data_IF_083567164622
#
_entry.id   IF_083567164622
#
_cell.length_a   1.000
_cell.length_b   1.000
_cell.length_c   1.000
_cell.angle_alpha   90.00
_cell.angle_beta   90.00
_cell.angle_gamma   90.00
#
_symmetry.space_group_name_H-M   'P 1'
#
loop_
_entity.id
_entity.type
_entity.pdbx_description
1 polymer ?
#
# COMPACT_ATOMS: atom_id res chain seq x y z
N UNK A 1 0.88 18.46 -13.36
CA UNK A 1 -0.04 17.37 -13.21
C UNK A 1 -0.69 17.47 -11.92
N UNK A 2 -2.06 17.31 -12.13
CA UNK A 2 -3.05 17.89 -10.81
C UNK A 2 -3.10 17.20 -9.35
N UNK A 3 -2.28 17.22 -8.24
CA UNK A 3 -2.44 16.14 -6.77
C UNK A 3 -3.40 16.01 -7.10
N UNK A 4 -3.79 14.43 -7.09
CA UNK A 4 -4.88 13.94 -5.66
C UNK A 4 -4.78 13.74 -4.66
N UNK A 5 -5.97 14.16 -3.73
CA UNK A 5 -5.61 14.19 -2.27
C UNK A 5 -5.84 12.17 -2.27
N UNK A 6 -7.25 12.06 -2.70
CA UNK A 6 -7.61 10.25 -2.76
C UNK A 6 -7.91 9.97 -3.74
N UNK A 7 -8.26 8.62 -3.83
CA UNK A 7 -8.77 8.14 -5.00
C UNK A 7 -9.44 6.96 -4.18
N UNK A 8 -10.79 7.08 -4.34
CA UNK A 8 -11.65 5.56 -3.80
C UNK A 8 -12.31 5.16 -5.32
N UNK A 9 -11.76 3.64 -5.71
CA UNK A 9 -12.51 3.01 -6.75
C UNK A 9 -13.42 1.60 -6.09
N UNK A 10 -14.48 1.28 -5.88
CA UNK A 10 -15.20 0.37 -5.67
C UNK A 10 -15.53 -0.43 -7.09
N UNK A 11 -15.48 0.17 -8.04
CA UNK A 11 -15.81 -0.74 -9.17
C UNK A 11 -14.45 -0.80 -10.42
N UNK A 12 -14.82 -1.88 -11.65
CA UNK A 12 -13.37 -1.59 -11.97
C UNK A 12 -13.17 -0.49 -13.01
N UNK A 13 -12.07 0.11 -13.01
CA UNK A 13 -11.88 1.21 -13.71
C UNK A 13 -10.92 0.79 -14.93
N UNK A 14 -10.44 1.34 -15.77
CA UNK A 14 -9.51 1.22 -16.99
C UNK A 14 -8.06 1.80 -16.36
N UNK A 15 -7.36 1.20 -15.32
CA UNK A 15 -6.28 1.99 -14.88
C UNK A 15 -5.42 0.89 -15.56
N UNK A 16 -3.91 1.72 -16.18
CA UNK A 16 -2.88 0.29 -16.27
C UNK A 16 -1.78 0.31 -15.20
N UNK A 17 -1.52 -0.24 -14.66
CA UNK A 17 -0.06 -0.11 -14.01
C UNK A 17 0.41 1.01 -14.22
N UNK A 18 1.17 1.09 -15.20
CA UNK A 18 1.48 2.32 -15.75
C UNK A 18 1.51 3.82 -15.34
N UNK A 19 -0.37 3.68 -15.43
CA UNK A 19 -1.22 5.02 -14.73
C UNK A 19 -0.69 5.15 -13.36
N UNK A 20 -0.89 3.75 -12.75
CA UNK A 20 -0.57 3.79 -10.92
C UNK A 20 0.71 4.53 -10.84
N UNK A 21 1.56 3.47 -11.45
CA UNK A 21 2.71 4.12 -10.91
C UNK A 21 3.27 5.40 -11.10
N UNK A 22 2.89 6.37 -12.24
CA UNK A 22 3.04 7.75 -12.43
C UNK A 22 1.88 8.20 -11.42
N UNK A 23 0.83 7.61 -10.57
CA UNK A 23 0.23 8.84 -9.69
C UNK A 23 0.97 9.82 -8.79
N UNK A 24 0.09 10.98 -8.45
CA UNK A 24 0.47 11.46 -7.43
C UNK A 24 -0.41 12.04 -6.30
N UNK A 25 -0.70 10.18 -5.72
CA UNK A 25 -1.66 10.79 -4.83
C UNK A 25 -1.28 10.07 -3.60
N UNK A 26 -2.04 10.70 -2.31
CA UNK A 26 -1.76 10.80 -0.95
C UNK A 26 -2.41 9.45 -0.36
N UNK A 27 -3.66 8.85 -0.94
CA UNK A 27 -4.55 7.95 -0.99
C UNK A 27 -4.96 7.38 -2.51
N UNK A 28 -4.72 6.17 -2.40
CA UNK A 28 -5.66 4.93 -2.88
C UNK A 28 -6.03 3.90 -2.83
N UNK A 29 -7.42 3.72 -2.97
CA UNK A 29 -8.09 2.26 -2.87
C UNK A 29 -8.92 2.27 -3.58
N UNK A 30 -8.18 0.67 -4.59
CA UNK A 30 -8.86 0.33 -5.96
C UNK A 30 -9.14 -1.00 -5.60
N UNK A 31 -10.00 -1.61 -4.79
CA UNK A 31 -10.51 -2.77 -4.24
C UNK A 31 -11.38 -3.20 -5.37
N UNK A 32 -11.88 -2.40 -6.66
CA UNK A 32 -12.66 -2.87 -8.05
C UNK A 32 -11.94 -3.49 -8.84
N UNK A 33 -10.62 -3.22 -8.91
CA UNK A 33 -9.44 -3.70 -9.81
C UNK A 33 -8.26 -4.94 -9.31
N UNK A 34 -8.54 -6.05 -9.92
CA UNK A 34 -7.94 -7.23 -9.52
C UNK A 34 -6.30 -6.51 -10.23
N UNK A 35 -5.54 -6.70 -9.13
CA UNK A 35 -3.55 -6.96 -9.61
C UNK A 35 -3.31 -8.29 -9.20
N UNK A 36 -2.39 -8.70 -10.40
CA UNK A 36 -1.91 -9.84 -10.15
C UNK A 36 -0.66 -9.46 -9.53
N UNK A 37 0.41 -10.53 -8.38
CA UNK A 37 1.31 -10.77 -7.74
C UNK A 37 2.39 -10.12 -8.43
N UNK A 38 2.65 -10.26 -9.68
CA UNK A 38 3.79 -9.62 -10.12
C UNK A 38 3.43 -7.57 -10.66
N UNK A 39 2.39 -7.57 -11.17
CA UNK A 39 2.13 -5.84 -10.37
C UNK A 39 2.18 -5.45 -9.15
N UNK A 40 1.86 -6.20 -8.09
CA UNK A 40 2.31 -5.89 -6.59
C UNK A 40 3.38 -5.98 -6.25
N UNK A 41 4.20 -6.82 -6.87
CA UNK A 41 5.79 -6.78 -6.47
C UNK A 41 6.22 -5.43 -7.28
N UNK A 42 6.02 -5.34 -8.36
CA UNK A 42 6.16 -3.86 -9.44
C UNK A 42 5.83 -2.84 -8.14
N UNK A 43 4.75 -2.30 -7.77
CA UNK A 43 4.30 -1.15 -6.95
C UNK A 43 5.40 -1.40 -5.83
N UNK A 44 5.12 -2.41 -5.45
CA UNK A 44 5.72 -2.09 -4.00
C UNK A 44 7.42 -1.78 -4.12
N UNK A 45 8.09 -2.60 -5.21
CA UNK A 45 9.67 -2.28 -5.88
C UNK A 45 9.75 -0.41 -6.70
N UNK A 46 8.46 -0.25 -6.72
CA UNK A 46 8.83 1.03 -6.73
C UNK A 46 8.97 2.25 -6.01
N UNK A 47 8.00 1.71 -4.87
CA UNK A 47 7.75 2.44 -3.87
C UNK A 47 9.36 2.45 -3.05
N UNK A 48 9.77 1.00 -3.03
CA UNK A 48 10.87 1.15 -1.90
C UNK A 48 12.29 2.18 -2.36
N UNK A 49 12.21 2.15 -3.83
CA UNK A 49 13.16 3.06 -4.23
C UNK A 49 13.02 4.37 -4.46
N UNK A 50 11.73 5.24 -3.94
CA UNK A 50 11.61 6.20 -3.76
C UNK A 50 10.24 6.88 -4.64
N UNK A 51 9.77 6.04 -5.25
CA UNK A 51 8.60 6.27 -6.50
C UNK A 51 7.41 6.36 -5.11
N UNK A 52 6.06 6.97 -5.92
CA UNK A 52 5.18 7.26 -4.55
C UNK A 52 5.31 8.17 -3.46
N UNK A 53 5.90 9.23 -3.73
CA UNK A 53 6.32 10.25 -2.29
C UNK A 53 5.38 10.79 -1.56
N UNK A 54 4.15 10.67 -1.92
CA UNK A 54 3.06 11.53 -1.34
C UNK A 54 2.23 10.29 -0.64
N UNK A 55 2.41 8.71 -1.26
CA UNK A 55 1.59 7.78 -0.56
C UNK A 55 1.39 7.77 1.32
N UNK A 56 0.23 7.72 1.11
CA UNK A 56 0.13 7.48 2.64
C UNK A 56 -0.71 5.83 2.94
N UNK A 57 -1.62 6.18 2.06
CA UNK A 57 -2.43 4.51 1.88
C UNK A 57 -2.50 3.99 1.11
N UNK A 58 -2.32 2.57 0.71
CA UNK A 58 -2.55 2.27 -0.67
C UNK A 58 -3.28 0.64 -0.38
N UNK A 59 -4.56 0.69 -0.67
CA UNK A 59 -5.52 -0.50 -0.65
C UNK A 59 -5.69 -1.38 -2.29
N UNK A 60 -5.23 -2.69 -2.13
CA UNK A 60 -5.49 -3.39 -3.61
C UNK A 60 -6.33 -4.64 -3.63
N UNK A 61 -6.78 -4.98 -3.99
CA UNK A 61 -7.17 -6.77 -4.80
C UNK A 61 -6.18 -7.64 -5.15
N UNK A 62 -6.17 -8.66 -5.05
CA UNK A 62 -4.82 -9.51 -5.73
C UNK A 62 -5.37 -10.35 -5.08
N UNK A 63 -4.89 -11.36 -6.24
CA UNK A 63 -5.47 -12.72 -6.16
C UNK A 63 -4.42 -13.73 -6.13
N UNK A 64 -4.44 -14.53 -5.27
CA UNK A 64 -3.25 -15.80 -5.46
C UNK A 64 -1.80 -15.25 -4.37
N UNK A 65 -2.50 -14.11 -3.48
CA UNK A 65 -1.11 -13.78 -2.47
C UNK A 65 -0.37 -14.48 -1.79
N UNK A 66 1.05 -14.64 -1.96
CA UNK A 66 1.78 -15.34 -1.21
C UNK A 66 2.98 -13.69 -0.78
N UNK A 67 2.75 -13.67 0.39
CA UNK A 67 3.27 -12.74 0.92
C UNK A 67 4.90 -12.79 0.96
N UNK A 68 5.99 -13.90 1.52
CA UNK A 68 6.62 -13.65 0.67
C UNK A 68 7.90 -13.84 -0.57
N UNK A 69 6.77 -14.66 -1.47
CA UNK A 69 7.19 -13.94 -2.70
C UNK A 69 7.30 -12.51 -3.12
N UNK A 70 6.39 -12.02 -2.65
CA UNK A 70 6.22 -10.25 -2.52
C UNK A 70 7.03 -9.39 -2.16
N UNK A 71 7.64 -10.25 -0.95
CA UNK A 71 8.40 -8.93 -0.03
C UNK A 71 9.70 -9.83 0.07
N UNK A 72 10.18 -10.57 -1.27
CA UNK A 72 11.07 -11.23 -1.20
C UNK A 72 13.12 -10.64 -1.25
N UNK A 73 13.03 -9.19 -1.88
CA UNK A 73 13.65 -8.18 -2.85
C UNK A 73 12.99 -7.40 -1.91
N UNK A 74 12.24 -6.85 -0.71
CA UNK A 74 12.59 -5.46 0.12
C UNK A 74 12.69 -5.56 1.52
N UNK A 75 13.43 -5.02 1.97
CA UNK A 75 13.62 -4.59 3.19
C UNK A 75 12.47 -4.74 3.74
N UNK A 76 12.24 -5.86 4.88
CA UNK A 76 11.04 -5.86 5.78
C UNK A 76 11.67 -6.38 6.81
N UNK A 77 10.82 -6.65 8.22
CA UNK A 77 11.01 -6.99 9.14
C UNK A 77 9.32 -7.46 9.65
N UNK A 78 8.76 -8.60 10.54
CA UNK A 78 7.55 -8.58 11.40
C UNK A 78 7.76 -7.57 12.56
N UNK A 79 6.51 -7.12 12.42
CA UNK A 79 5.50 -6.11 13.48
C UNK A 79 5.51 -7.31 15.35
N UNK A 80 6.05 -6.60 16.09
CA UNK A 80 6.18 -6.97 17.35
C UNK A 80 5.70 -6.29 17.97
N UNK A 81 4.48 -5.30 17.79
CA UNK A 81 3.53 -4.54 18.37
C UNK A 81 2.01 -4.29 17.09
N UNK A 82 0.78 -4.15 17.66
CA UNK A 82 -0.10 -3.94 16.74
C UNK A 82 -0.40 -2.37 16.76
N UNK A 83 -0.32 -1.71 15.70
CA UNK A 83 -0.59 -0.44 15.19
C UNK A 83 -1.61 0.01 14.77
N UNK A 84 -2.72 0.95 15.40
CA UNK A 84 -3.76 1.22 14.96
C UNK A 84 -3.56 2.37 13.40
N UNK A 85 -3.76 2.48 12.26
CA UNK A 85 -3.00 3.32 11.19
C UNK A 85 -4.53 4.11 11.11
N UNK A 86 -4.56 5.30 10.93
CA UNK A 86 -5.34 6.49 10.37
C UNK A 86 -5.41 6.77 8.74
N UNK A 87 -6.29 6.56 8.26
CA UNK A 87 -6.01 7.33 6.88
C UNK A 87 -7.72 8.09 6.79
N UNK A 88 -8.41 8.82 5.21
CA UNK A 88 -9.26 9.33 4.87
C UNK A 88 -10.41 8.45 4.58
N UNK A 89 -9.83 7.46 3.42
CA UNK A 89 -10.76 6.98 2.90
C UNK A 89 -11.08 5.65 3.14
N UNK A 90 -10.54 5.05 4.22
CA UNK A 90 -11.20 3.82 5.15
C UNK A 90 -11.21 3.89 6.18
N UNK A 91 -12.40 3.15 7.56
CA UNK A 91 -12.02 3.48 8.35
C UNK A 91 -10.76 2.60 9.17
N UNK A 92 -10.04 3.27 10.45
CA UNK A 92 -8.75 2.79 10.93
C UNK A 92 -8.51 1.35 10.70
N UNK A 93 -7.23 1.17 10.77
CA UNK A 93 -6.97 -0.54 10.35
C UNK A 93 -5.67 -0.68 11.36
N UNK A 94 -6.01 -1.97 11.58
CA UNK A 94 -4.90 -2.40 12.64
C UNK A 94 -3.75 -3.36 11.93
N UNK A 95 -2.66 -3.06 11.77
CA UNK A 95 -1.90 -3.34 11.06
C UNK A 95 -0.88 -4.13 12.17
N UNK A 96 -0.78 -5.47 11.98
CA UNK A 96 0.25 -6.39 12.50
C UNK A 96 0.71 -7.77 11.94
N UNK A 97 1.43 -7.06 11.37
CA UNK A 97 2.12 -8.36 10.32
C UNK A 97 3.45 -7.55 9.78
N UNK A 98 3.98 -7.21 8.76
CA UNK A 98 5.05 -6.66 8.46
C UNK A 98 5.21 -5.64 8.45
N UNK A 99 6.55 -4.85 8.17
CA UNK A 99 7.18 -3.37 8.23
C UNK A 99 8.00 -3.69 7.54
N UNK A 100 7.69 -2.57 6.12
CA UNK A 100 8.90 -2.35 5.36
C UNK A 100 9.35 -1.18 5.08
N UNK A 101 10.69 -1.07 4.62
CA UNK A 101 11.64 0.08 4.85
C UNK A 101 11.98 0.34 3.12
N UNK A 102 11.51 1.71 3.19
CA UNK A 102 12.19 2.78 2.16
C UNK A 102 13.13 2.85 1.90
N UNK A 103 13.93 3.15 0.85
CA UNK A 103 15.38 3.56 0.97
C UNK A 103 16.15 4.82 1.63
N UNK A 104 15.17 5.62 1.85
CA UNK A 104 15.05 6.93 2.97
C UNK A 104 14.86 6.78 3.84
N UNK A 105 14.88 5.59 4.54
CA UNK A 105 14.56 5.52 5.52
C UNK A 105 13.21 5.80 6.25
N UNK A 106 12.27 5.81 5.38
CA UNK A 106 10.69 5.64 5.64
C UNK A 106 10.02 4.54 5.24
N UNK A 107 8.77 4.28 6.61
CA UNK A 107 8.59 2.73 6.47
C UNK A 107 6.88 2.71 6.83
N UNK A 108 6.62 1.71 6.30
CA UNK A 108 5.12 1.61 5.86
C UNK A 108 5.03 0.12 6.19
N UNK A 109 4.13 -0.15 6.98
CA UNK A 109 2.74 -1.06 7.41
C UNK A 109 2.66 -2.16 6.10
N UNK A 110 2.42 -2.93 6.46
CA UNK A 110 1.91 -4.02 4.95
C UNK A 110 1.45 -4.91 6.09
N UNK A 111 -0.23 -5.57 4.88
CA UNK A 111 -0.96 -6.69 5.76
C UNK A 111 -1.74 -6.78 4.47
N UNK A 112 -1.98 -8.33 4.42
CA UNK A 112 -3.02 -9.03 3.37
C UNK A 112 -3.44 -9.65 4.03
N UNK A 113 -5.31 -9.43 4.18
CA UNK A 113 -6.59 -9.81 4.11
C UNK A 113 -6.82 -10.88 3.39
N UNK A 114 -6.42 -12.19 3.78
CA UNK A 114 -7.27 -13.55 2.71
C UNK A 114 -8.40 -13.91 2.96
N UNK A 115 -9.15 -13.49 3.43
CA UNK A 115 -10.49 -13.38 3.63
C UNK A 115 -11.69 -12.46 2.03
N UNK A 116 -10.98 -11.26 2.11
CA UNK A 116 -11.12 -9.96 0.80
C UNK A 116 -10.15 -10.45 -0.24
N UNK A 117 -8.74 -11.07 0.03
CA UNK A 117 -7.96 -10.74 -1.06
C UNK A 117 -7.47 -9.55 -1.64
N UNK A 118 -7.30 -8.58 -0.28
CA UNK A 118 -6.67 -7.32 -0.38
C UNK A 118 -5.79 -7.43 0.46
N UNK A 119 -4.83 -5.96 -0.16
CA UNK A 119 -3.30 -5.53 0.52
C UNK A 119 -3.83 -4.19 1.28
N UNK A 120 -3.62 -4.03 2.32
CA UNK A 120 -3.27 -2.80 2.97
C UNK A 120 -2.02 -3.01 3.22
N UNK A 121 -1.70 -0.98 2.63
CA UNK A 121 -0.15 -0.92 3.38
C UNK A 121 -0.57 0.57 3.46
N UNK A 122 0.36 1.21 4.99
CA UNK A 122 0.18 2.34 5.24
C UNK A 122 1.31 2.86 6.01
N UNK A 123 1.64 3.84 4.68
CA UNK A 123 3.38 4.88 5.08
C UNK A 123 2.99 5.35 6.25
N UNK A 124 4.03 5.41 6.98
CA UNK A 124 4.25 6.31 8.19
C UNK A 124 4.63 7.61 7.99
N UNK A 125 4.82 8.99 8.59
CA UNK A 125 3.49 9.28 9.80
C UNK A 125 2.02 8.82 8.89
N UNK A 126 0.93 8.41 9.88
CA UNK A 126 -0.36 9.09 9.24
C UNK A 126 -1.06 9.61 8.61
N UNK A 127 -2.37 9.85 8.41
CA UNK A 127 -3.24 10.86 8.30
C UNK A 127 -2.91 11.96 9.00
N UNK A 128 -3.02 11.60 10.44
CA UNK A 128 -3.28 12.17 11.60
C UNK A 128 -1.74 13.02 12.27
N UNK A 129 -0.78 12.26 11.83
CA UNK A 129 0.46 12.45 12.18
C UNK A 129 1.69 11.82 12.96
N UNK A 130 0.44 10.53 13.34
CA UNK A 130 0.85 9.33 14.26
C UNK A 130 2.03 9.08 13.40
N UNK A 131 3.27 8.68 14.29
CA UNK A 131 4.66 8.01 13.88
C UNK A 131 4.40 6.42 14.55
N UNK A 132 5.32 5.35 13.42
CA UNK A 132 5.72 4.15 13.83
C UNK A 132 6.98 3.98 14.79
#
# INVERSE_FOLDING_TARGET
MNSIESLFVGSQLSITLNDLLNMNCVELNLIGNPFTVSEMERILQHWAIGGFKRLKYLCLSVRGFNMEDVLGELTHTRMTEKREYKCNTVPPITFSDRLISRNDGVVASFQYDQRFGVVHFGVWPDSDGNVY
#
